data_IF_679465748334
#
_entry.id   IF_679465748334
#
_cell.length_a   1.000
_cell.length_b   1.000
_cell.length_c   1.000
_cell.angle_alpha   90.00
_cell.angle_beta   90.00
_cell.angle_gamma   90.00
#
_symmetry.space_group_name_H-M   'P 1'
#
loop_
_entity.id
_entity.type
_entity.pdbx_description
1 polymer ?
#
# COMPACT_ATOMS: atom_id res chain seq x y z
N UNK A 1 -3.70 2.94 -13.28
CA UNK A 1 -5.39 2.26 -13.60
C UNK A 1 -5.73 1.24 -13.17
N UNK A 2 -4.44 0.20 -12.92
CA UNK A 2 -4.72 -1.45 -12.05
C UNK A 2 -5.40 -0.95 -10.38
N UNK A 3 -5.21 0.01 -9.72
CA UNK A 3 -5.24 0.70 -8.52
C UNK A 3 -6.62 1.29 -8.55
N UNK A 4 -6.97 1.86 -8.91
CA UNK A 4 -8.38 2.43 -9.91
C UNK A 4 -9.62 1.60 -9.88
N UNK A 5 -9.33 0.48 -11.17
CA UNK A 5 -9.94 -0.31 -10.85
C UNK A 5 -10.12 -1.12 -9.98
N UNK A 6 -9.47 -1.78 -9.25
CA UNK A 6 -9.18 -2.41 -7.71
C UNK A 6 -9.92 -1.90 -6.61
N UNK A 7 -10.18 -0.38 -6.81
CA UNK A 7 -11.17 0.60 -5.27
C UNK A 7 -12.20 0.38 -5.79
N UNK A 8 -12.70 0.38 -7.32
CA UNK A 8 -14.24 0.62 -8.20
C UNK A 8 -14.89 -0.86 -7.50
N UNK A 9 -13.77 -2.12 -8.35
CA UNK A 9 -14.26 -3.41 -8.18
C UNK A 9 -14.51 -4.04 -6.37
N UNK A 10 -13.79 -3.27 -5.54
CA UNK A 10 -13.81 -3.55 -4.01
C UNK A 10 -14.87 -2.83 -3.36
N UNK A 11 -15.28 -1.33 -4.08
CA UNK A 11 -15.77 -0.85 -2.95
C UNK A 11 -15.13 0.64 -2.47
N UNK A 12 -14.00 0.25 -2.17
CA UNK A 12 -12.60 1.05 -1.43
C UNK A 12 -13.07 2.76 -1.41
N UNK A 13 -13.13 3.24 -0.53
CA UNK A 13 -13.06 4.42 -0.49
C UNK A 13 -13.06 5.09 0.87
N UNK A 14 -11.76 5.92 0.49
CA UNK A 14 -11.27 6.56 1.67
C UNK A 14 -10.53 7.57 1.65
N UNK A 15 -9.74 8.51 2.53
CA UNK A 15 -9.17 10.22 2.59
C UNK A 15 -7.72 9.93 1.67
N UNK A 16 -7.81 8.94 0.73
CA UNK A 16 -6.70 8.63 -0.56
C UNK A 16 -7.16 8.14 -1.89
N UNK A 17 -5.83 8.58 -2.51
CA UNK A 17 -6.07 8.22 -4.00
C UNK A 17 -5.03 6.93 -4.15
N UNK A 18 -5.42 6.41 -5.84
CA UNK A 18 -5.20 5.33 -6.49
C UNK A 18 -3.99 6.59 -6.64
N UNK A 19 -3.16 7.08 -7.26
CA UNK A 19 -1.96 7.83 -7.50
C UNK A 19 -1.06 7.88 -6.12
N UNK A 20 -1.80 8.63 -5.16
CA UNK A 20 -0.99 8.36 -3.66
C UNK A 20 -0.62 7.29 -3.40
N UNK A 21 -1.46 6.07 -3.35
CA UNK A 21 -1.08 4.90 -2.87
C UNK A 21 0.09 3.97 -3.88
N UNK A 22 -0.13 4.36 -5.25
CA UNK A 22 1.25 4.16 -6.30
C UNK A 22 2.29 4.69 -5.74
N UNK A 23 2.45 5.98 -5.53
CA UNK A 23 3.80 6.65 -5.17
C UNK A 23 4.16 6.34 -4.04
N UNK A 24 3.12 5.45 -3.00
CA UNK A 24 3.58 5.29 -1.66
C UNK A 24 4.54 3.80 -1.54
N UNK A 25 3.44 3.11 -2.66
CA UNK A 25 3.97 1.93 -3.02
C UNK A 25 5.52 1.74 -3.78
N UNK A 26 5.92 2.94 -4.78
CA UNK A 26 6.88 3.00 -5.18
C UNK A 26 8.23 3.71 -3.59
N UNK A 27 7.91 4.52 -3.18
CA UNK A 27 8.85 4.99 -2.20
C UNK A 27 8.85 3.64 -0.88
N UNK A 28 8.41 3.03 -0.77
CA UNK A 28 8.20 1.55 0.01
C UNK A 28 9.46 0.54 -0.39
N UNK A 29 9.35 0.66 -1.99
CA UNK A 29 10.11 -0.35 -2.82
C UNK A 29 11.78 -0.09 -2.74
N UNK A 30 11.67 1.71 -3.16
CA UNK A 30 12.96 1.94 -2.95
C UNK A 30 13.67 2.33 -2.21
N UNK A 31 12.95 2.52 -0.49
CA UNK A 31 13.77 2.79 0.59
C UNK A 31 13.84 1.00 1.02
N UNK A 32 12.94 0.23 0.70
CA UNK A 32 13.81 -0.95 1.39
C UNK A 32 14.80 -1.41 -0.24
N UNK A 33 15.18 -0.79 -0.63
CA UNK A 33 16.61 -1.59 -1.43
C UNK A 33 17.78 -0.49 -1.08
N UNK A 34 17.22 0.67 -0.44
CA UNK A 34 18.55 1.72 0.09
C UNK A 34 18.54 0.79 1.44
N UNK A 35 17.99 0.57 2.01
CA UNK A 35 17.61 0.15 3.57
C UNK A 35 18.40 -1.54 3.56
N UNK A 36 18.16 -2.74 2.41
CA UNK A 36 18.98 -3.78 2.55
C UNK A 36 20.45 -2.96 2.21
N UNK A 37 21.04 -1.85 0.89
CA UNK A 37 22.25 -2.18 0.51
C UNK A 37 23.11 -1.60 2.09
N UNK A 38 22.61 -0.44 2.62
CA UNK A 38 23.17 -0.01 3.94
C UNK A 38 23.45 -0.97 4.84
N UNK A 39 22.50 -2.27 5.31
CA UNK A 39 22.84 -2.91 6.13
C UNK A 39 23.76 -4.23 5.45
N UNK A 40 23.75 -4.57 4.28
CA UNK A 40 24.17 -5.55 3.55
C UNK A 40 23.36 -6.99 3.84
N UNK A 41 22.08 -6.74 3.42
CA UNK A 41 21.21 -7.63 4.08
C UNK A 41 19.85 -7.50 3.46
N UNK A 42 19.78 -8.99 2.13
CA UNK A 42 18.56 -8.69 1.78
C UNK A 42 16.99 -9.10 2.16
N UNK A 43 17.20 -9.58 3.31
CA UNK A 43 16.20 -9.78 4.39
C UNK A 43 15.46 -8.61 4.64
N UNK A 44 15.77 -7.68 4.66
CA UNK A 44 15.27 -6.26 4.96
C UNK A 44 14.58 -5.85 4.25
N UNK A 45 14.57 -6.04 2.89
CA UNK A 45 13.86 -5.46 1.29
C UNK A 45 12.55 -6.75 1.14
N UNK A 46 12.70 -8.13 1.83
CA UNK A 46 11.78 -8.57 1.63
C UNK A 46 10.90 -8.56 3.11
N UNK A 47 11.48 -8.34 3.91
CA UNK A 47 10.28 -8.17 5.03
C UNK A 47 9.76 -6.51 4.76
N UNK A 48 10.62 -5.90 4.07
CA UNK A 48 9.54 -5.07 3.60
C UNK A 48 8.26 -4.95 2.63
N UNK A 49 8.30 -5.46 1.66
CA UNK A 49 7.50 -6.10 1.15
C UNK A 49 6.26 -6.42 1.21
N UNK A 50 6.64 -7.45 2.09
CA UNK A 50 6.04 -8.39 3.31
C UNK A 50 4.89 -7.61 3.52
N UNK A 51 5.53 -6.32 3.83
CA UNK A 51 4.59 -5.13 4.82
C UNK A 51 3.95 -4.21 4.40
N UNK A 52 4.31 -4.18 2.95
CA UNK A 52 3.45 -3.34 1.59
C UNK A 52 2.62 -4.21 1.54
N UNK A 53 2.50 -5.31 1.06
CA UNK A 53 1.50 -6.66 0.38
C UNK A 53 0.38 -6.68 1.61
N UNK A 54 0.57 -6.62 3.28
CA UNK A 54 -0.31 -6.83 4.59
C UNK A 54 -0.99 -5.57 4.32
N UNK A 55 -0.48 -4.03 4.20
CA UNK A 55 -0.91 -2.83 4.25
C UNK A 55 -1.92 -2.57 3.36
N UNK A 56 -1.35 -2.89 1.89
CA UNK A 56 -2.82 -3.31 1.01
C UNK A 56 -3.81 -3.94 1.17
N UNK A 57 -3.26 -5.61 1.69
CA UNK A 57 -4.17 -6.36 2.02
C UNK A 57 -5.51 -5.55 2.98
N UNK A 58 -5.02 -4.82 3.85
CA UNK A 58 -5.55 -4.38 4.72
C UNK A 58 -6.93 -3.18 4.08
N UNK A 59 -6.20 -2.43 3.28
CA UNK A 59 -6.30 -1.38 2.49
C UNK A 59 -8.09 -1.55 1.69
N UNK A 60 -7.58 -2.89 0.76
CA UNK A 60 -8.23 -3.17 0.12
C UNK A 60 -9.52 -4.56 0.72
N UNK A 61 -9.34 -4.55 2.45
CA UNK A 61 -10.31 -5.57 3.03
C UNK A 61 -11.45 -4.75 3.99
N UNK A 62 -11.01 -3.45 3.93
CA UNK A 62 -11.80 -2.41 5.28
C UNK A 62 -13.48 -2.21 4.42
N UNK A 63 -14.59 -2.82 5.06
CA UNK A 63 -16.02 -2.38 4.90
C UNK A 63 -15.65 -0.80 4.31
N UNK A 64 -16.94 -0.71 3.65
CA UNK A 64 -17.60 0.42 3.20
C UNK A 64 -17.64 1.05 4.41
N UNK A 65 -17.07 2.39 4.71
CA UNK A 65 -17.29 2.95 5.99
C UNK A 65 -18.63 3.84 5.34
N UNK A 66 -19.64 3.57 5.67
CA UNK A 66 -20.52 4.56 5.24
C UNK A 66 -20.42 6.04 6.04
N UNK A 67 -20.54 7.12 5.56
CA UNK A 67 -20.11 8.72 6.05
C UNK A 67 -20.77 8.34 7.16
N UNK A 68 -20.11 8.73 8.37
CA UNK A 68 -20.61 9.06 9.77
C UNK A 68 -21.44 10.27 9.94
N UNK A 69 -22.75 10.29 9.61
CA UNK A 69 -23.69 11.45 10.11
C UNK A 69 -23.22 11.70 11.47
N UNK A 70 -22.74 13.38 10.93
CA UNK A 70 -23.15 14.16 12.55
C UNK A 70 -24.16 14.98 12.58
#
# INVERSE_FOLDING_TARGET
DDIHAAMRDRGVTGNWSAESLAAHTQAVLQGAFILAKAKGDVDVAVESVAHLRRYVELLFSQPVTAPRRQ
#
